data_IF_558905277260
#
_entry.id   IF_558905277260
#
_cell.length_a   1.000
_cell.length_b   1.000
_cell.length_c   1.000
_cell.angle_alpha   90.00
_cell.angle_beta   90.00
_cell.angle_gamma   90.00
#
_symmetry.space_group_name_H-M   'P 1'
#
loop_
_entity.id
_entity.type
_entity.pdbx_description
1 polymer ?
#
# COMPACT_ATOMS: atom_id res chain seq x y z
N UNK A 1 -12.13 -24.72 43.27
CA UNK A 1 -12.37 -24.13 41.97
C UNK A 1 -10.91 -23.39 41.91
N UNK A 2 -10.25 -22.88 42.64
CA UNK A 2 -9.08 -21.60 42.77
C UNK A 2 -8.01 -22.56 42.00
N UNK A 3 -7.78 -23.74 42.65
CA UNK A 3 -6.36 -24.88 42.08
C UNK A 3 -6.39 -25.09 40.37
N UNK A 4 -7.67 -25.41 40.25
CA UNK A 4 -7.53 -25.54 38.80
C UNK A 4 -7.33 -24.83 37.88
N UNK A 5 -7.66 -23.35 38.14
CA UNK A 5 -7.00 -22.72 37.02
C UNK A 5 -6.58 -21.45 37.02
N UNK A 6 -5.62 -22.35 38.29
CA UNK A 6 -3.58 -21.75 38.46
C UNK A 6 -2.89 -22.86 37.54
N UNK A 7 -3.42 -24.06 37.59
CA UNK A 7 -2.97 -25.22 36.93
C UNK A 7 -2.95 -25.02 35.24
N UNK A 8 -4.34 -24.42 34.71
CA UNK A 8 -5.01 -24.50 33.53
C UNK A 8 -4.11 -23.21 32.98
N UNK A 9 -3.51 -22.17 34.05
CA UNK A 9 -3.17 -20.72 33.35
C UNK A 9 -1.61 -21.36 33.37
N UNK A 10 -0.69 -21.91 34.09
CA UNK A 10 0.40 -22.32 33.68
C UNK A 10 0.58 -23.10 32.33
N UNK A 11 -0.27 -24.63 32.59
CA UNK A 11 -0.39 -25.16 31.19
C UNK A 11 -0.40 -24.38 29.89
N UNK A 12 -1.22 -23.14 29.68
CA UNK A 12 -1.30 -22.12 28.75
C UNK A 12 0.01 -20.88 28.81
N UNK A 13 0.40 -21.07 29.74
CA UNK A 13 1.91 -19.95 29.78
C UNK A 13 2.91 -20.71 29.07
N UNK A 14 2.63 -22.44 29.39
CA UNK A 14 4.23 -23.13 29.29
C UNK A 14 4.08 -23.54 27.71
N UNK A 15 2.91 -23.44 26.90
CA UNK A 15 2.35 -23.84 25.92
C UNK A 15 2.89 -22.44 24.86
N UNK A 16 2.55 -21.59 25.33
CA UNK A 16 2.92 -19.76 24.74
C UNK A 16 4.40 -19.86 24.16
N UNK A 17 4.86 -20.24 25.47
CA UNK A 17 6.72 -20.57 25.46
C UNK A 17 7.28 -20.95 24.65
N UNK A 18 6.69 -22.20 24.29
CA UNK A 18 7.34 -23.31 24.00
C UNK A 18 6.76 -22.54 21.97
N UNK A 19 6.13 -22.00 21.74
CA UNK A 19 5.96 -21.45 20.41
C UNK A 19 6.58 -20.30 20.38
N UNK A 20 6.83 -19.48 21.40
CA UNK A 20 7.75 -18.17 20.90
C UNK A 20 9.08 -18.85 20.88
N UNK A 21 9.41 -20.03 22.01
CA UNK A 21 11.10 -20.77 20.86
C UNK A 21 11.21 -21.10 20.26
N UNK A 22 10.00 -21.74 19.51
CA UNK A 22 9.96 -22.42 18.29
C UNK A 22 9.91 -21.35 17.00
N UNK A 23 8.99 -20.54 16.63
CA UNK A 23 8.21 -19.59 16.17
C UNK A 23 8.77 -18.24 16.21
N UNK A 24 9.11 -17.56 17.52
CA UNK A 24 9.31 -16.06 17.63
C UNK A 24 10.31 -15.64 17.10
N UNK A 25 10.19 -14.39 16.98
CA UNK A 25 11.25 -13.81 17.03
C UNK A 25 12.74 -13.61 17.74
N UNK A 26 14.36 -13.90 16.85
CA UNK A 26 15.08 -13.75 18.38
C UNK A 26 15.34 -12.36 19.22
N UNK A 27 14.96 -11.65 18.44
CA UNK A 27 15.23 -10.12 19.41
C UNK A 27 14.13 -9.73 20.10
N UNK A 28 13.07 -9.97 20.07
CA UNK A 28 11.58 -9.63 20.84
C UNK A 28 10.62 -10.55 21.70
N UNK A 29 10.96 -12.21 21.53
CA UNK A 29 10.79 -13.13 22.08
C UNK A 29 9.29 -13.54 22.06
N UNK A 30 8.54 -12.56 20.66
CA UNK A 30 6.95 -12.75 20.75
C UNK A 30 6.94 -13.56 19.06
N UNK A 31 5.66 -13.93 19.30
CA UNK A 31 5.50 -14.76 18.09
C UNK A 31 5.33 -13.88 16.79
N UNK A 32 6.01 -14.57 15.79
CA UNK A 32 5.71 -13.92 14.49
C UNK A 32 4.35 -13.67 14.10
N UNK A 33 4.05 -12.37 14.56
CA UNK A 33 3.33 -11.69 13.50
C UNK A 33 3.21 -12.15 11.96
N UNK A 34 2.35 -13.09 11.40
CA UNK A 34 2.05 -12.94 9.90
C UNK A 34 1.09 -11.80 9.19
N UNK A 35 1.63 -10.74 9.18
CA UNK A 35 0.38 -10.37 8.45
C UNK A 35 -0.17 -10.59 6.86
N UNK A 36 -1.29 -10.72 7.00
CA UNK A 36 -1.89 -10.68 5.71
C UNK A 36 -1.63 -9.81 4.72
N UNK A 37 -1.39 -10.60 3.17
CA UNK A 37 -0.47 -10.00 2.09
C UNK A 37 -1.71 -8.79 1.91
N UNK A 38 -1.53 -7.52 2.01
CA UNK A 38 -2.39 -6.58 1.32
C UNK A 38 -2.40 -6.85 0.25
N UNK A 39 -3.69 -6.84 -0.32
CA UNK A 39 -4.41 -7.36 -1.97
C UNK A 39 -4.20 -5.64 -2.56
N UNK A 40 -3.25 -5.90 -3.75
CA UNK A 40 -3.30 -4.61 -4.23
C UNK A 40 -3.46 -4.38 -5.83
N UNK A 41 -5.15 -3.65 -5.80
CA UNK A 41 -5.76 -3.47 -7.33
C UNK A 41 -4.50 -3.83 -8.88
N UNK A 42 -5.13 -4.21 -9.73
CA UNK A 42 -3.91 -4.57 -10.65
C UNK A 42 -3.46 -3.08 -11.24
N UNK A 43 -4.14 -1.73 -11.07
CA UNK A 43 -4.25 -1.02 -11.70
C UNK A 43 -3.03 0.11 -11.07
N UNK A 44 -2.80 -0.55 -9.99
CA UNK A 44 -1.76 0.05 -8.70
C UNK A 44 -0.73 -0.49 -9.27
N UNK A 45 -0.78 -2.02 -9.25
CA UNK A 45 0.70 -2.67 -9.54
C UNK A 45 1.33 -2.28 -11.00
N UNK A 46 0.66 -1.72 -11.90
CA UNK A 46 0.88 -1.47 -13.24
C UNK A 46 1.50 -0.25 -12.89
N UNK A 47 0.68 0.65 -11.93
CA UNK A 47 1.66 1.94 -12.01
C UNK A 47 2.64 2.21 -10.66
N UNK A 48 3.25 1.60 -9.95
CA UNK A 48 3.96 0.69 -9.63
C UNK A 48 5.43 0.33 -10.41
N UNK A 49 5.01 -0.60 -11.14
CA UNK A 49 5.61 -1.31 -12.22
C UNK A 49 6.54 0.10 -13.11
N UNK A 50 5.83 1.04 -13.86
CA UNK A 50 6.06 2.01 -14.64
C UNK A 50 7.02 3.01 -14.04
N UNK A 51 6.52 2.99 -12.66
CA UNK A 51 7.39 3.84 -12.02
C UNK A 51 8.72 3.46 -11.80
N UNK A 52 9.02 2.48 -11.12
CA UNK A 52 10.14 1.69 -11.16
C UNK A 52 11.02 1.83 -12.36
N UNK A 53 10.28 1.15 -13.42
CA UNK A 53 11.05 1.28 -14.81
C UNK A 53 12.18 3.02 -14.93
N UNK A 54 10.79 3.79 -14.53
CA UNK A 54 11.48 5.35 -15.23
C UNK A 54 12.81 5.42 -14.09
N UNK A 55 12.64 4.87 -12.89
CA UNK A 55 13.59 5.07 -11.41
C UNK A 55 15.21 4.58 -12.42
N UNK A 56 14.38 3.02 -12.49
CA UNK A 56 15.98 2.56 -13.21
C UNK A 56 16.61 3.10 -14.27
N UNK A 57 15.36 3.90 -15.63
CA UNK A 57 16.27 4.50 -17.15
C UNK A 57 16.63 5.55 -16.27
N UNK A 58 16.31 6.09 -15.25
CA UNK A 58 16.96 7.53 -14.88
C UNK A 58 18.03 7.47 -14.02
N UNK A 59 18.07 6.04 -13.39
CA UNK A 59 19.95 5.73 -12.54
C UNK A 59 20.79 5.48 -13.41
N UNK A 60 20.16 4.54 -15.11
CA UNK A 60 21.16 4.24 -16.12
C UNK A 60 21.35 5.35 -16.52
N UNK A 61 20.56 5.75 -16.64
CA UNK A 61 21.11 7.30 -17.70
C UNK A 61 22.26 8.31 -16.87
N UNK A 62 21.76 8.58 -15.63
CA UNK A 62 22.63 9.56 -14.39
C UNK A 62 24.08 8.20 -14.30
N UNK A 63 24.43 7.44 -14.05
CA UNK A 63 25.40 6.41 -14.08
C UNK A 63 25.95 6.29 -15.23
N UNK A 64 25.40 6.09 -16.96
CA UNK A 64 26.14 6.29 -18.12
C UNK A 64 27.02 7.52 -18.58
N UNK A 65 26.01 8.86 -17.39
CA UNK A 65 26.29 10.19 -17.81
C UNK A 65 27.16 10.53 -16.96
N UNK A 66 27.68 10.06 -15.43
CA UNK A 66 28.77 9.50 -14.50
C UNK A 66 29.68 8.63 -15.30
N UNK A 67 29.84 8.11 -15.47
CA UNK A 67 30.65 7.29 -16.50
C UNK A 67 31.62 7.98 -17.67
N UNK A 68 30.27 8.45 -18.01
CA UNK A 68 30.83 9.17 -19.44
C UNK A 68 31.95 10.72 -19.19
N UNK A 69 31.45 11.30 -18.12
CA UNK A 69 32.13 12.20 -17.98
C UNK A 69 33.80 11.72 -17.71
N UNK A 70 33.90 10.53 -17.62
CA UNK A 70 35.63 10.28 -17.41
C UNK A 70 36.66 10.03 -18.62
N UNK A 71 36.07 9.97 -19.73
CA UNK A 71 36.95 10.10 -20.98
C UNK A 71 35.61 10.79 -22.10
N UNK A 72 35.88 12.10 -22.47
CA UNK A 72 36.20 12.66 -23.37
C UNK A 72 37.50 13.27 -23.67
N UNK A 73 38.26 12.84 -24.54
CA UNK A 73 39.07 13.68 -25.13
C UNK A 73 38.23 13.79 -26.69
N UNK A 74 38.60 15.47 -27.00
CA UNK A 74 37.87 16.42 -27.81
C UNK A 74 38.13 15.08 -29.29
N UNK A 75 37.46 14.50 -29.81
CA UNK A 75 36.94 14.70 -31.25
C UNK A 75 36.02 15.96 -32.00
N UNK A 76 37.26 16.50 -32.95
CA UNK A 76 36.83 17.47 -33.48
C UNK A 76 35.27 17.71 -33.87
N UNK A 77 35.17 18.96 -34.07
CA UNK A 77 34.54 19.63 -34.95
C UNK A 77 34.91 19.55 -36.33
N UNK A 78 33.39 18.75 -37.50
CA UNK A 78 33.39 19.06 -38.54
C UNK A 78 31.93 19.07 -38.92
N UNK A 79 31.43 19.68 -39.39
CA UNK A 79 30.26 20.44 -39.82
C UNK A 79 29.22 19.28 -41.28
N UNK A 80 28.07 19.29 -40.49
CA UNK A 80 27.21 18.87 -41.77
C UNK A 80 25.80 19.00 -41.18
N UNK A 81 24.77 20.49 -41.99
CA UNK A 81 23.60 20.46 -41.98
C UNK A 81 22.97 18.91 -42.57
N UNK A 82 21.55 18.82 -42.06
CA UNK A 82 20.53 18.93 -42.93
C UNK A 82 18.98 18.43 -42.12
N UNK A 83 18.16 18.90 -42.31
CA UNK A 83 16.83 19.38 -42.18
C UNK A 83 15.82 19.41 -41.42
N UNK A 84 14.62 20.00 -41.10
CA UNK A 84 13.05 19.25 -40.88
C UNK A 84 12.44 18.98 -40.12
N UNK A 85 12.31 19.45 -38.83
CA UNK A 85 10.78 19.88 -38.49
C UNK A 85 10.07 19.08 -39.03
N UNK A 86 9.25 18.23 -38.69
CA UNK A 86 7.79 17.73 -38.83
C UNK A 86 7.50 16.76 -37.96
N UNK A 87 6.52 16.96 -37.29
CA UNK A 87 5.48 15.75 -36.26
C UNK A 87 4.36 15.85 -36.69
N UNK A 88 4.14 14.79 -37.44
CA UNK A 88 2.72 14.83 -37.91
C UNK A 88 1.26 14.89 -36.94
N UNK A 89 0.56 15.84 -37.12
CA UNK A 89 -0.55 16.16 -35.97
C UNK A 89 -1.64 15.33 -36.23
N UNK A 90 -1.86 14.16 -35.55
CA UNK A 90 -2.87 13.20 -35.68
C UNK A 90 -4.39 13.93 -34.91
N UNK A 91 -4.96 14.22 -35.90
CA UNK A 91 -6.15 14.49 -35.94
C UNK A 91 -7.04 13.61 -35.25
N UNK A 92 -7.78 13.73 -34.15
CA UNK A 92 -8.73 12.71 -33.17
C UNK A 92 -9.99 13.28 -33.86
N UNK A 93 -10.52 12.47 -34.45
CA UNK A 93 -12.34 12.57 -34.83
C UNK A 93 -13.12 11.70 -33.37
N UNK A 94 -13.38 13.26 -32.38
CA UNK A 94 -14.21 12.59 -31.85
C UNK A 94 -15.92 12.33 -32.12
N UNK A 95 -16.58 11.79 -32.10
CA UNK A 95 -17.80 11.78 -32.75
C UNK A 95 -18.82 12.09 -31.43
N UNK A 96 -19.77 13.41 -31.85
CA UNK A 96 -20.50 13.18 -30.82
C UNK A 96 -21.29 12.58 -30.71
N UNK A 97 -21.97 11.84 -29.61
CA UNK A 97 -22.66 10.90 -29.00
C UNK A 97 -22.63 10.31 -27.55
N UNK A 98 -22.67 11.53 -26.89
CA UNK A 98 -22.35 11.41 -25.68
C UNK A 98 -23.97 10.57 -25.09
N UNK A 99 -24.16 9.75 -25.33
CA UNK A 99 -25.03 9.46 -24.06
C UNK A 99 -24.46 7.73 -23.08
N UNK A 100 -23.71 8.25 -22.97
CA UNK A 100 -22.70 7.59 -21.45
C UNK A 100 -24.42 7.83 -20.24
N UNK A 101 -25.37 6.49 -20.05
CA UNK A 101 -26.37 6.80 -19.35
C UNK A 101 -25.65 6.00 -18.03
N UNK A 102 -25.22 6.94 -17.25
CA UNK A 102 -24.64 6.91 -16.05
C UNK A 102 -26.17 6.68 -15.23
N UNK A 103 -26.19 5.49 -15.29
CA UNK A 103 -27.52 4.97 -14.23
C UNK A 103 -27.27 5.24 -12.94
N UNK A 104 -27.72 6.69 -12.53
CA UNK A 104 -27.51 7.10 -11.18
C UNK A 104 -28.18 5.78 -10.04
N UNK A 105 -27.05 5.24 -9.65
CA UNK A 105 -27.53 4.57 -8.22
C UNK A 105 -28.18 5.33 -7.47
N UNK A 106 -29.49 5.11 -7.54
CA UNK A 106 -30.33 5.24 -6.37
C UNK A 106 -29.75 4.67 -5.14
N UNK A 107 -28.99 5.58 -4.16
CA UNK A 107 -28.50 5.18 -3.31
C UNK A 107 -29.73 4.93 -1.93
N UNK A 108 -29.91 3.41 -1.70
CA UNK A 108 -30.64 3.48 -1.13
C UNK A 108 -29.94 3.96 0.59
N UNK A 109 -30.59 5.27 1.37
CA UNK A 109 -29.65 5.56 2.45
C UNK A 109 -29.63 4.56 3.23
N UNK A 110 -28.36 4.94 3.90
CA UNK A 110 -27.95 4.01 5.12
C UNK A 110 -29.49 3.52 6.09
N UNK A 111 -29.82 2.85 6.39
CA UNK A 111 -30.55 2.75 7.35
C UNK A 111 -30.23 2.47 8.52
N UNK A 112 -29.99 3.69 9.52
CA UNK A 112 -29.40 3.60 10.88
C UNK A 112 -29.89 2.30 11.52
N UNK A 113 -28.78 1.58 12.04
CA UNK A 113 -28.89 0.55 13.00
C UNK A 113 -30.12 0.93 14.39
N UNK A 114 -31.11 -0.05 14.08
CA UNK A 114 -31.96 0.11 15.61
C UNK A 114 -31.66 -1.51 15.74
N UNK A 115 -31.07 -1.62 17.40
CA UNK A 115 -30.86 -2.59 17.90
C UNK A 115 -28.97 -2.74 18.22
N UNK A 116 -28.33 -1.24 19.03
CA UNK A 116 -27.17 -1.90 19.79
C UNK A 116 -28.49 -1.23 21.30
N UNK A 117 -28.38 -2.08 22.15
CA UNK A 117 -28.56 -1.97 23.60
C UNK A 117 -27.42 -1.13 23.83
N UNK A 118 -27.90 -0.41 24.77
CA UNK A 118 -26.85 0.85 25.66
C UNK A 118 -26.01 0.16 26.77
N UNK A 119 -25.03 0.56 26.93
CA UNK A 119 -24.37 -0.35 28.25
C UNK A 119 -24.78 1.07 29.60
N UNK A 120 -25.61 0.44 30.62
CA UNK A 120 -25.49 0.75 31.47
C UNK A 120 -24.65 1.29 32.35
N UNK A 121 -24.59 2.68 32.46
CA UNK A 121 -23.43 3.50 33.26
C UNK A 121 -23.65 4.86 34.26
N UNK A 122 -23.73 3.44 35.86
CA UNK A 122 -23.45 4.50 36.51
C UNK A 122 -24.47 4.80 37.51
N UNK A 123 -24.58 4.45 38.56
CA UNK A 123 -25.84 5.17 39.75
C UNK A 123 -24.31 5.15 41.09
N UNK A 124 -24.19 6.74 40.88
CA UNK A 124 -23.47 7.84 41.98
C UNK A 124 -24.62 8.70 42.26
N UNK A 125 -24.84 9.07 43.12
CA UNK A 125 -24.49 9.78 44.36
C UNK A 125 -26.19 9.62 45.35
N UNK A 126 -25.91 9.40 46.66
CA UNK A 126 -26.65 9.65 47.07
C UNK A 126 -26.66 9.79 48.75
N UNK A 127 -25.63 10.64 49.45
CA UNK A 127 -25.70 11.09 50.40
C UNK A 127 -27.01 11.31 51.34
N UNK A 128 -26.99 11.01 52.87
CA UNK A 128 -27.42 11.44 53.80
C UNK A 128 -27.64 10.56 55.29
N UNK A 129 -27.04 10.99 56.10
CA UNK A 129 -27.41 10.71 57.58
C UNK A 129 -27.07 9.15 57.83
#
# INVERSE_FOLDING_TARGET
MAKFNVVQKNKRQWKQDRKRAAHGEPGTGKLKQRTAPVSMSGKRKRKLERRLNREQKEAAMIKALENNMGDVDMVSAEESSESAKVKPQVKLNLKKNSRIQIKRLKGKGRKKAKNAKPPTKDKVDSMVE
#
